data_IF_458854017886
#
_entry.id   IF_458854017886
#
_cell.length_a   1.000
_cell.length_b   1.000
_cell.length_c   1.000
_cell.angle_alpha   90.00
_cell.angle_beta   90.00
_cell.angle_gamma   90.00
#
_symmetry.space_group_name_H-M   'P 1'
#
loop_
_entity.id
_entity.type
_entity.pdbx_description
1 polymer ?
#
# COMPACT_ATOMS: atom_id res chain seq x y z
N UNK A 1 8.92 -15.96 -18.90
CA UNK A 1 8.47 -17.02 -18.53
C UNK A 1 7.49 -16.90 -17.80
N UNK A 2 6.52 -17.77 -18.28
CA UNK A 2 4.67 -17.47 -17.43
C UNK A 2 4.44 -18.82 -17.07
N UNK A 3 4.81 -19.56 -15.63
CA UNK A 3 4.37 -20.81 -15.48
C UNK A 3 3.44 -19.99 -14.31
N UNK A 4 2.52 -20.02 -14.08
CA UNK A 4 0.97 -19.65 -12.99
C UNK A 4 0.94 -20.44 -11.93
N UNK A 5 1.55 -21.46 -11.97
CA UNK A 5 2.15 -22.35 -10.66
C UNK A 5 3.15 -21.55 -9.98
N UNK A 6 4.23 -21.07 -10.46
CA UNK A 6 5.31 -20.53 -9.97
C UNK A 6 4.41 -19.43 -9.31
N UNK A 7 4.22 -18.34 -10.14
CA UNK A 7 3.25 -17.41 -9.24
C UNK A 7 2.48 -17.13 -9.00
N UNK A 8 1.67 -18.29 -8.31
CA UNK A 8 0.99 -18.75 -7.00
C UNK A 8 1.60 -19.06 -5.97
N UNK A 9 2.88 -19.76 -5.67
CA UNK A 9 3.56 -19.95 -4.89
C UNK A 9 4.63 -18.80 -4.32
N UNK A 10 4.14 -17.85 -5.57
CA UNK A 10 4.83 -16.69 -4.81
C UNK A 10 4.30 -15.34 -4.17
N UNK A 11 3.29 -15.42 -4.64
CA UNK A 11 2.09 -14.50 -4.05
C UNK A 11 2.06 -14.26 -2.98
N UNK A 12 2.04 -13.10 -2.13
CA UNK A 12 1.86 -12.77 -0.39
C UNK A 12 0.65 -13.40 -0.21
N UNK A 13 0.61 -13.51 1.04
CA UNK A 13 -0.65 -14.41 1.77
C UNK A 13 -1.48 -13.20 1.78
N UNK A 14 -3.11 -13.57 1.05
CA UNK A 14 -4.21 -12.91 1.12
C UNK A 14 -5.07 -13.10 1.81
N UNK A 15 -5.98 -12.55 2.35
CA UNK A 15 -6.97 -12.73 3.05
C UNK A 15 -8.10 -11.70 2.82
N UNK A 16 -9.13 -12.89 1.99
CA UNK A 16 -10.33 -11.77 1.79
C UNK A 16 -10.10 -11.07 0.23
N UNK A 17 -9.05 -11.74 -0.46
CA UNK A 17 -8.64 -10.68 -1.72
C UNK A 17 -7.81 -9.79 -1.27
N UNK A 18 -7.09 -9.33 -0.11
CA UNK A 18 -6.08 -8.83 -0.28
C UNK A 18 -5.15 -8.64 0.54
N UNK A 19 -3.70 -8.48 0.43
CA UNK A 19 -2.36 -8.72 1.01
C UNK A 19 -2.40 -8.35 2.27
N UNK A 20 -2.27 -9.66 3.03
CA UNK A 20 -1.94 -8.83 4.51
C UNK A 20 -1.74 -7.85 4.99
N UNK A 21 -0.65 -7.37 4.26
CA UNK A 21 -0.02 -5.75 4.73
C UNK A 21 -0.99 -4.66 4.35
N UNK A 22 -1.81 -4.89 3.17
CA UNK A 22 -3.42 -3.91 3.33
C UNK A 22 -4.18 -4.38 4.38
N UNK A 23 -4.74 -5.35 4.45
CA UNK A 23 -5.41 -5.70 5.84
C UNK A 23 -5.05 -5.31 6.77
N UNK A 24 -3.65 -4.89 7.41
CA UNK A 24 -3.24 -4.38 8.79
C UNK A 24 -3.38 -3.02 8.35
N UNK A 25 -2.95 -2.06 7.25
CA UNK A 25 -3.24 -1.00 7.05
C UNK A 25 -4.79 -0.58 7.04
N UNK A 26 -5.75 -1.19 6.79
CA UNK A 26 -7.27 -1.21 6.60
C UNK A 26 -7.74 -0.96 8.25
N UNK A 27 -6.80 -2.22 8.91
CA UNK A 27 -6.99 -2.19 10.18
C UNK A 27 -6.75 -0.75 10.66
N UNK A 28 -5.66 -0.74 11.01
CA UNK A 28 -4.98 0.62 11.27
C UNK A 28 -5.45 2.02 11.61
N UNK A 29 -6.52 1.80 10.26
CA UNK A 29 -7.16 3.37 9.94
C UNK A 29 -8.75 3.23 10.18
N UNK A 30 -8.91 2.29 9.88
CA UNK A 30 -10.38 2.06 10.75
C UNK A 30 -10.73 1.78 11.92
N UNK A 31 -10.16 1.32 12.94
CA UNK A 31 -9.89 0.99 14.57
C UNK A 31 -9.16 2.53 14.84
N UNK A 32 -8.21 2.93 14.81
CA UNK A 32 -7.64 4.01 14.70
C UNK A 32 -8.18 5.56 14.43
N UNK A 33 -8.80 5.29 13.40
CA UNK A 33 -9.82 6.53 13.41
C UNK A 33 -11.53 6.47 14.27
N UNK A 34 -11.42 4.97 14.36
CA UNK A 34 -12.60 5.36 15.12
C UNK A 34 -12.50 5.22 16.79
N UNK A 35 -11.48 5.10 17.43
CA UNK A 35 -11.16 4.98 18.54
C UNK A 35 -11.17 6.97 18.63
N UNK A 36 -10.44 7.18 17.91
CA UNK A 36 -10.04 8.92 17.40
C UNK A 36 -11.47 9.79 17.36
N UNK A 37 -12.61 9.26 16.88
CA UNK A 37 -13.77 9.59 16.32
C UNK A 37 -15.25 9.20 17.38
N UNK A 38 -15.10 8.05 18.03
CA UNK A 38 -15.77 7.32 18.53
C UNK A 38 -17.23 7.30 17.55
N UNK A 39 -16.96 7.67 16.77
CA UNK A 39 -18.44 7.03 15.05
C UNK A 39 -18.32 5.88 14.91
N UNK A 40 -19.80 5.31 14.38
CA UNK A 40 -19.60 4.10 13.91
C UNK A 40 -19.89 4.63 12.52
N UNK A 41 -20.75 5.37 11.75
CA UNK A 41 -20.78 5.98 11.05
C UNK A 41 -19.35 6.00 9.67
N UNK A 42 -18.31 6.62 10.82
CA UNK A 42 -16.56 6.77 10.11
C UNK A 42 -16.65 5.48 10.15
N UNK A 43 -16.50 4.60 11.24
CA UNK A 43 -16.36 3.23 11.07
C UNK A 43 -16.67 2.20 9.32
N UNK A 44 -17.94 2.43 9.72
CA UNK A 44 -18.48 1.93 8.00
C UNK A 44 -17.89 2.13 6.59
N UNK A 45 -18.01 3.53 6.54
CA UNK A 45 -17.86 4.23 5.61
C UNK A 45 -15.91 3.82 5.96
N UNK A 46 -15.42 4.14 6.48
CA UNK A 46 -13.82 4.07 6.52
C UNK A 46 -13.62 2.19 5.80
N UNK A 47 -13.97 1.52 6.48
CA UNK A 47 -14.19 -0.07 6.00
C UNK A 47 -14.52 -0.32 4.67
N UNK A 48 -15.81 0.25 4.35
CA UNK A 48 -16.13 0.53 2.67
C UNK A 48 -15.11 0.74 1.98
N UNK A 49 -15.08 2.23 2.09
CA UNK A 49 -14.34 3.21 1.16
C UNK A 49 -12.64 2.75 1.02
N UNK A 50 -12.10 2.55 2.24
CA UNK A 50 -10.57 2.02 2.31
C UNK A 50 -10.18 0.43 1.63
N UNK A 51 -11.61 -0.08 2.17
CA UNK A 51 -11.37 -1.78 1.64
C UNK A 51 -11.36 -1.40 -0.50
N UNK A 52 -12.48 -1.13 -1.04
CA UNK A 52 -13.02 -0.79 -1.87
C UNK A 52 -11.30 -0.20 -2.11
N UNK A 53 -10.60 0.71 -1.90
CA UNK A 53 -9.49 1.73 -2.88
C UNK A 53 -8.61 0.48 -2.68
N UNK A 54 -8.13 -0.18 -1.52
CA UNK A 54 -7.16 -1.30 -1.41
C UNK A 54 -7.24 -2.37 -2.54
N UNK A 55 -8.80 -2.56 -2.35
CA UNK A 55 -8.97 -3.78 -3.31
C UNK A 55 -8.22 -3.10 -4.65
N UNK A 56 -8.85 -2.31 -5.64
CA UNK A 56 -8.59 -1.79 -6.58
C UNK A 56 -6.98 -1.44 -6.69
N UNK A 57 -6.24 -0.90 -5.61
CA UNK A 57 -4.60 -1.22 -5.84
C UNK A 57 -3.87 -2.68 -5.82
N UNK A 58 -4.68 -3.56 -4.94
CA UNK A 58 -4.07 -5.05 -4.79
C UNK A 58 -4.50 -5.86 -6.29
N UNK A 59 -5.47 -5.33 -7.12
CA UNK A 59 -5.94 -5.83 -8.72
C UNK A 59 -4.82 -4.98 -9.78
N UNK A 60 -3.90 -4.12 -9.15
CA UNK A 60 -3.03 -3.37 -9.92
C UNK A 60 -1.71 -4.07 -9.75
N UNK A 61 -1.35 -4.06 -8.73
CA UNK A 61 0.10 -4.55 -7.89
C UNK A 61 -0.06 -5.05 -6.56
N UNK A 62 0.19 -6.38 -6.27
CA UNK A 62 -0.46 -6.64 -4.89
C UNK A 62 0.79 -6.42 -3.69
N UNK A 63 2.03 -6.32 -4.64
CA UNK A 63 3.30 -6.02 -4.01
C UNK A 63 3.77 -4.71 -4.02
N UNK A 64 3.01 -3.43 -4.39
CA UNK A 64 3.13 -1.88 -4.95
C UNK A 64 3.58 -1.32 -3.13
N UNK A 65 3.31 -1.80 -1.93
CA UNK A 65 3.81 -1.34 -0.86
C UNK A 65 5.31 -1.77 -0.77
N UNK A 66 5.50 -2.80 -0.96
CA UNK A 66 7.31 -3.29 -0.56
C UNK A 66 7.58 -2.94 -1.88
N UNK A 67 7.71 -3.03 -2.97
CA UNK A 67 8.09 -2.19 -3.92
C UNK A 67 8.52 -0.42 -3.66
N UNK A 68 7.57 0.21 -2.99
CA UNK A 68 7.55 1.46 -2.57
C UNK A 68 8.96 1.59 -1.75
N UNK A 69 8.35 0.40 -0.61
CA UNK A 69 9.28 0.57 0.47
C UNK A 69 10.86 0.07 0.03
N UNK A 70 11.20 -0.53 -0.24
CA UNK A 70 12.39 -1.43 -0.86
C UNK A 70 13.01 -0.43 -1.35
N UNK A 71 12.49 0.13 -2.65
CA UNK A 71 12.92 1.68 -3.77
C UNK A 71 13.47 2.73 -2.52
N UNK A 72 12.62 2.87 -1.65
CA UNK A 72 12.94 4.44 -1.15
C UNK A 72 14.17 3.80 0.26
N UNK A 73 14.18 2.52 0.42
CA UNK A 73 15.65 2.37 1.45
C UNK A 73 16.54 2.24 0.29
N UNK A 74 16.88 1.39 -0.92
CA UNK A 74 17.69 1.14 -1.85
C UNK A 74 18.29 2.45 -2.37
N UNK A 75 16.78 3.50 -2.69
CA UNK A 75 17.23 4.92 -3.25
C UNK A 75 16.87 5.47 -2.39
N UNK A 76 17.25 6.30 -1.02
CA UNK A 76 16.45 7.71 -0.69
C UNK A 76 16.46 8.67 -1.87
N UNK A 77 15.46 9.38 -1.62
CA UNK A 77 15.34 10.88 -1.84
C UNK A 77 16.18 11.78 -1.60
N UNK A 78 17.46 12.34 -2.55
CA UNK A 78 18.11 13.74 -2.04
C UNK A 78 17.38 14.49 -1.39
N UNK A 79 17.65 15.06 -0.81
CA UNK A 79 17.32 16.38 -0.34
C UNK A 79 16.84 17.21 -1.18
N UNK A 80 17.74 17.73 -2.35
CA UNK A 80 17.20 18.55 -3.55
C UNK A 80 15.91 18.26 -3.84
N UNK A 81 15.78 16.90 -3.98
CA UNK A 81 14.10 16.81 -4.69
C UNK A 81 12.83 17.49 -3.95
N UNK A 82 12.99 18.05 -2.68
CA UNK A 82 12.32 18.52 -2.05
C UNK A 82 12.51 20.15 -1.69
N UNK A 83 13.12 20.69 -2.29
CA UNK A 83 14.03 21.92 -2.47
C UNK A 83 13.77 22.46 -3.69
N UNK A 84 12.71 21.67 -4.63
CA UNK A 84 12.32 22.28 -6.60
C UNK A 84 13.58 22.38 -6.78
N UNK A 85 14.89 22.15 -6.31
CA UNK A 85 16.12 22.23 -7.04
C UNK A 85 16.25 20.57 -7.98
N UNK A 86 15.66 20.78 -9.49
CA UNK A 86 15.63 20.00 -10.34
C UNK A 86 16.91 18.87 -10.07
N UNK A 87 16.99 17.62 -10.35
CA UNK A 87 18.21 16.88 -10.46
C UNK A 87 18.84 17.27 -11.49
N UNK A 88 20.21 17.59 -11.50
CA UNK A 88 20.89 18.20 -12.69
C UNK A 88 21.82 17.30 -13.09
N UNK A 89 21.73 16.37 -14.09
CA UNK A 89 21.65 15.23 -14.33
C UNK A 89 23.37 15.78 -15.14
N UNK A 90 24.29 15.52 -14.86
CA UNK A 90 25.96 15.73 -15.52
C UNK A 90 26.40 14.71 -16.07
N UNK A 91 26.56 14.24 -16.90
CA UNK A 91 27.11 13.57 -17.61
C UNK A 91 28.77 13.01 -17.54
#
# INVERSE_FOLDING_TARGET
MQNPCFKALTRPVSFLGLPFKFVVILAIVCFGGFIATLSFVYLLLSALIGYGALRLLSAYDPMIIDVIFVALSKTPLPPSYFKGKGIIYRA
#
